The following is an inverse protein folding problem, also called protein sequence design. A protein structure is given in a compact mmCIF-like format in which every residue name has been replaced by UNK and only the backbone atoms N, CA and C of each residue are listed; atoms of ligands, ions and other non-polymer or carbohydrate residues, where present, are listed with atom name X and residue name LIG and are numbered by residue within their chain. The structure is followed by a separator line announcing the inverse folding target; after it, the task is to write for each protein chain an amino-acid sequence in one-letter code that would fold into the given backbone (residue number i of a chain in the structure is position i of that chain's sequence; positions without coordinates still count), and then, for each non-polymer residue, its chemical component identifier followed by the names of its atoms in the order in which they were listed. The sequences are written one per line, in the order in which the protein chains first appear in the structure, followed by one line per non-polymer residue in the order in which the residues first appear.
data_IF_472297973895
#
_entry.id   IF_472297973895
#
_cell.length_a   1.000
_cell.length_b   1.000
_cell.length_c   1.000
_cell.angle_alpha   90.00
_cell.angle_beta   90.00
_cell.angle_gamma   90.00
#
_symmetry.space_group_name_H-M   'P 1'
#
loop_
_entity.id
_entity.type
_entity.pdbx_description
1 polymer ?
#
# COMPACT_ATOMS: atom_id res chain seq x y z
N UNK A 1 10.41 -13.32 33.39
CA UNK A 1 9.83 -13.98 31.43
C UNK A 1 9.10 -13.16 30.93
N UNK A 2 9.91 -11.86 30.24
CA UNK A 2 8.81 -10.88 29.50
C UNK A 2 7.44 -11.17 28.54
N UNK A 3 6.92 -10.89 29.23
CA UNK A 3 5.38 -11.13 27.88
C UNK A 3 5.01 -10.17 26.94
N UNK A 4 6.03 -9.53 26.04
CA UNK A 4 6.14 -8.31 25.13
C UNK A 4 6.70 -8.64 24.14
N UNK A 5 6.67 -10.10 23.89
CA UNK A 5 6.52 -10.48 22.11
C UNK A 5 4.95 -9.70 22.12
N UNK A 6 5.24 -8.32 20.91
CA UNK A 6 3.88 -8.23 20.15
C UNK A 6 4.38 -8.34 19.43
N UNK A 7 3.81 -9.85 18.49
CA UNK A 7 3.58 -10.56 17.61
C UNK A 7 2.69 -9.21 16.79
N UNK A 8 3.85 -8.82 15.69
CA UNK A 8 3.08 -7.70 15.03
C UNK A 8 2.40 -8.34 13.96
N UNK A 9 1.00 -7.62 14.43
CA UNK A 9 -0.34 -8.15 13.23
C UNK A 9 0.11 -8.03 12.13
N UNK A 10 0.01 -9.50 11.64
CA UNK A 10 0.39 -9.34 9.99
C UNK A 10 -0.46 -8.56 9.03
N UNK A 11 -0.33 -8.22 7.97
CA UNK A 11 -1.31 -7.28 6.97
C UNK A 11 -2.32 -8.44 7.09
N UNK A 12 -3.36 -7.92 6.55
CA UNK A 12 -4.76 -8.28 6.35
C UNK A 12 -5.20 -8.12 4.93
N UNK A 13 -5.44 -9.49 4.04
CA UNK A 13 -5.79 -9.47 2.44
C UNK A 13 -7.53 -9.18 2.41
N UNK A 14 -7.79 -8.40 1.72
CA UNK A 14 -8.91 -7.76 1.20
C UNK A 14 -9.23 -8.10 -0.09
N UNK A 15 -10.33 -8.25 -0.50
CA UNK A 15 -10.43 -8.25 -1.84
C UNK A 15 -11.47 -6.97 -2.14
N UNK A 16 -11.34 -6.17 -3.56
CA UNK A 16 -11.70 -5.26 -2.98
C UNK A 16 -12.47 -5.01 -4.88
N UNK A 17 -14.00 -4.71 -5.28
CA UNK A 17 -14.47 -4.22 -6.35
C UNK A 17 -14.74 -3.25 -6.51
N UNK A 18 -14.99 -2.38 -5.91
CA UNK A 18 -15.65 -1.19 -5.80
C UNK A 18 -15.01 0.29 -6.23
N UNK A 19 -14.78 0.44 -7.22
CA UNK A 19 -13.70 2.16 -7.60
C UNK A 19 -14.57 2.74 -6.63
N UNK A 20 -15.06 3.04 -6.27
CA UNK A 20 -15.36 4.42 -5.13
C UNK A 20 -14.90 4.11 -3.79
N UNK A 21 -14.32 3.00 -3.74
CA UNK A 21 -13.96 2.41 -2.38
C UNK A 21 -12.53 3.23 -1.89
N UNK A 22 -12.37 3.66 -0.67
CA UNK A 22 -11.34 5.22 -0.21
C UNK A 22 -9.98 4.91 -0.78
N UNK A 23 -9.48 3.11 -0.56
CA UNK A 23 -8.25 2.74 -0.38
C UNK A 23 -8.15 2.97 -2.20
N UNK A 24 -8.74 2.53 -3.06
CA UNK A 24 -8.67 2.56 -4.38
C UNK A 24 -8.31 3.68 -5.08
N UNK A 25 -9.25 4.87 -4.51
CA UNK A 25 -9.52 6.55 -4.81
C UNK A 25 -7.44 6.70 -4.11
N UNK A 26 -7.24 6.83 -3.18
CA UNK A 26 -5.69 7.28 -2.67
C UNK A 26 -4.80 6.57 -3.67
N UNK A 27 -4.85 5.07 -4.09
CA UNK A 27 -4.22 4.58 -4.83
C UNK A 27 -3.78 5.83 -6.22
N UNK A 28 -5.16 5.39 -6.76
CA UNK A 28 -5.61 6.52 -8.06
C UNK A 28 -4.99 7.97 -7.89
N UNK A 29 -4.88 8.46 -6.70
CA UNK A 29 -4.50 10.01 -6.71
C UNK A 29 -3.07 10.16 -6.71
N UNK A 30 -2.32 8.98 -6.48
CA UNK A 30 -0.13 9.05 -6.60
C UNK A 30 -0.43 9.24 -8.42
N UNK A 31 -1.24 8.96 -8.92
CA UNK A 31 -1.06 9.80 -10.71
C UNK A 31 -0.76 11.04 -10.66
N UNK A 32 -0.74 11.90 -9.88
CA UNK A 32 -0.65 13.22 -9.67
C UNK A 32 0.24 13.76 -8.58
N UNK A 33 1.29 14.23 -9.41
CA UNK A 33 2.71 14.94 -8.11
C UNK A 33 2.56 15.41 -7.04
N UNK A 34 1.36 16.39 -7.29
CA UNK A 34 0.67 16.78 -5.36
C UNK A 34 0.84 15.32 -4.01
N UNK A 35 -0.42 14.67 -4.61
CA UNK A 35 -0.14 13.45 -3.60
C UNK A 35 0.90 12.44 -3.82
N UNK A 36 2.01 11.98 -4.44
CA UNK A 36 3.27 11.73 -4.41
C UNK A 36 4.26 12.27 -3.21
N UNK A 37 4.26 13.73 -3.56
CA UNK A 37 4.78 14.12 -2.55
C UNK A 37 4.19 14.82 -1.42
N UNK A 38 3.01 14.45 -1.37
CA UNK A 38 2.50 14.46 0.36
C UNK A 38 2.33 13.30 1.10
N UNK A 39 2.69 12.06 0.27
CA UNK A 39 2.66 11.07 0.89
C UNK A 39 3.43 10.13 0.89
N UNK A 40 4.73 10.87 0.25
CA UNK A 40 6.09 10.28 -0.24
C UNK A 40 6.45 9.06 -0.45
N UNK A 41 5.37 8.50 -1.80
CA UNK A 41 4.84 7.61 -2.36
C UNK A 41 4.89 7.86 -4.29
N UNK A 42 4.78 6.49 -4.54
CA UNK A 42 4.56 6.56 -5.63
C UNK A 42 3.90 5.10 -6.35
N UNK A 43 3.78 4.89 -7.56
CA UNK A 43 3.10 3.69 -8.05
C UNK A 43 3.91 3.06 -9.07
N UNK A 44 3.98 1.27 -8.94
CA UNK A 44 5.52 1.13 -9.60
C UNK A 44 4.27 -0.37 -10.38
N UNK A 45 4.10 -0.47 -11.39
CA UNK A 45 3.58 -1.80 -12.31
C UNK A 45 4.36 -2.55 -12.75
N UNK A 46 4.25 -3.83 -12.36
CA UNK A 46 5.18 -5.22 -12.97
C UNK A 46 5.43 -5.97 -11.73
N UNK A 47 5.17 -7.69 -11.98
CA UNK A 47 5.64 -8.21 -10.77
C UNK A 47 7.01 -8.47 -10.78
N UNK A 48 7.73 -8.60 -11.80
CA UNK A 48 9.27 -8.39 -11.30
C UNK A 48 9.57 -7.15 -11.11
N UNK A 49 9.03 -5.74 -11.56
CA UNK A 49 10.07 -4.86 -10.88
C UNK A 49 9.48 -5.04 -9.63
N UNK A 50 8.57 -5.08 -9.02
CA UNK A 50 7.54 -5.61 -7.80
C UNK A 50 9.07 -6.60 -6.93
N UNK A 51 9.40 -7.60 -6.95
CA UNK A 51 10.23 -8.64 -6.85
C UNK A 51 11.70 -7.88 -6.73
N UNK A 52 11.73 -7.34 -7.61
CA UNK A 52 13.46 -6.91 -7.81
C UNK A 52 13.61 -5.99 -6.84
N UNK A 53 12.36 -4.98 -6.24
CA UNK A 53 12.66 -3.68 -5.46
C UNK A 53 12.30 -4.22 -3.77
N UNK A 54 12.17 -5.60 -3.55
CA UNK A 54 12.07 -5.96 -2.08
C UNK A 54 12.99 -6.60 -1.94
#
# INVERSE_FOLDING_TARGET
MNAYESSRAVGQVKEVASLANPLVKDIKALALKKFRDQQNAFMAEGLKLVIDAL
#
